data_IF_193538982150
#
_entry.id   IF_193538982150
#
_cell.length_a   1.000
_cell.length_b   1.000
_cell.length_c   1.000
_cell.angle_alpha   90.00
_cell.angle_beta   90.00
_cell.angle_gamma   90.00
#
_symmetry.space_group_name_H-M   'P 1'
#
loop_
_entity.id
_entity.type
_entity.pdbx_description
1 polymer ?
#
# COMPACT_ATOMS: atom_id res chain seq x y z
N UNK A 1 -65.02 40.64 -48.72
CA UNK A 1 -63.84 40.95 -48.38
C UNK A 1 -62.81 40.77 -47.23
N UNK A 2 -61.64 40.56 -47.70
CA UNK A 2 -60.37 39.86 -47.72
C UNK A 2 -59.50 40.64 -46.56
N UNK A 3 -59.22 40.36 -45.50
CA UNK A 3 -58.75 41.59 -44.40
C UNK A 3 -57.48 40.94 -44.42
N UNK A 4 -56.72 42.17 -45.21
CA UNK A 4 -55.30 41.74 -45.17
C UNK A 4 -53.96 41.77 -44.15
N UNK A 5 -53.24 40.67 -43.95
CA UNK A 5 -52.42 40.86 -42.55
C UNK A 5 -51.47 42.03 -43.18
N UNK A 6 -50.93 42.72 -42.55
CA UNK A 6 -49.52 43.25 -42.80
C UNK A 6 -48.74 42.71 -42.12
N UNK A 7 -47.54 42.33 -42.60
CA UNK A 7 -46.56 41.88 -42.06
C UNK A 7 -44.98 42.46 -41.98
N UNK A 8 -44.83 43.39 -41.16
CA UNK A 8 -43.61 43.95 -41.09
C UNK A 8 -42.44 43.78 -40.48
N UNK A 9 -41.64 43.84 -41.53
CA UNK A 9 -40.18 43.38 -41.25
C UNK A 9 -39.48 43.33 -40.11
N UNK A 10 -39.18 42.02 -40.01
CA UNK A 10 -38.46 41.41 -38.75
C UNK A 10 -37.21 41.13 -39.12
N UNK A 11 -36.37 42.23 -39.63
CA UNK A 11 -35.32 41.69 -40.14
C UNK A 11 -33.56 41.70 -39.21
N UNK A 12 -33.78 42.74 -37.90
CA UNK A 12 -33.11 43.10 -36.95
C UNK A 12 -33.07 42.17 -35.81
N UNK A 13 -34.43 41.57 -35.68
CA UNK A 13 -34.07 40.73 -34.34
C UNK A 13 -34.14 39.59 -34.37
N UNK A 14 -34.18 39.05 -35.54
CA UNK A 14 -33.17 37.39 -35.49
C UNK A 14 -31.81 37.02 -35.54
N UNK A 15 -31.25 38.31 -35.82
CA UNK A 15 -29.34 38.13 -36.01
C UNK A 15 -29.39 37.81 -33.96
N UNK A 16 -30.12 38.97 -33.73
CA UNK A 16 -29.80 38.98 -31.69
C UNK A 16 -30.26 37.63 -31.50
N UNK A 17 -31.30 37.23 -31.83
CA UNK A 17 -31.71 35.92 -31.43
C UNK A 17 -30.58 34.47 -31.26
N UNK A 18 -30.07 34.88 -32.78
CA UNK A 18 -29.44 33.99 -32.61
C UNK A 18 -27.90 34.08 -32.42
N UNK A 19 -27.32 34.98 -32.64
CA UNK A 19 -26.62 35.32 -31.67
C UNK A 19 -26.12 34.88 -30.43
N UNK A 20 -27.53 35.52 -29.35
CA UNK A 20 -27.90 34.82 -28.08
C UNK A 20 -27.92 33.25 -28.07
N UNK A 21 -28.63 32.76 -29.27
CA UNK A 21 -28.32 31.10 -28.73
C UNK A 21 -27.14 30.76 -29.20
N UNK A 22 -26.32 31.24 -29.86
CA UNK A 22 -24.93 30.66 -29.97
C UNK A 22 -24.19 30.80 -28.97
N UNK A 23 -24.35 32.16 -28.20
CA UNK A 23 -23.37 32.14 -26.82
C UNK A 23 -23.63 31.29 -25.99
N UNK A 24 -25.10 30.90 -25.63
CA UNK A 24 -25.60 29.41 -24.70
C UNK A 24 -25.05 28.38 -25.21
N UNK A 25 -25.22 28.03 -26.45
CA UNK A 25 -24.52 26.61 -26.94
C UNK A 25 -23.31 26.53 -26.42
N UNK A 26 -22.46 27.58 -26.81
CA UNK A 26 -20.78 27.77 -26.58
C UNK A 26 -20.75 27.71 -24.90
N UNK A 27 -21.05 28.37 -24.06
CA UNK A 27 -20.87 27.81 -22.85
C UNK A 27 -21.62 26.98 -22.46
N UNK A 28 -22.98 25.94 -22.45
CA UNK A 28 -22.73 24.62 -22.14
C UNK A 28 -22.25 23.91 -23.23
N UNK A 29 -21.73 23.90 -24.25
CA UNK A 29 -20.62 22.95 -24.59
C UNK A 29 -19.10 23.46 -23.97
N UNK A 30 -18.47 24.65 -23.61
CA UNK A 30 -17.50 24.32 -22.46
C UNK A 30 -18.00 23.77 -21.61
N UNK A 31 -18.91 23.92 -20.70
CA UNK A 31 -19.35 23.37 -19.47
C UNK A 31 -19.28 21.71 -19.52
N UNK A 32 -20.11 21.59 -20.47
CA UNK A 32 -20.18 20.23 -21.22
C UNK A 32 -18.30 19.47 -21.07
N UNK A 33 -17.89 19.92 -21.71
CA UNK A 33 -16.22 19.27 -22.03
C UNK A 33 -15.55 19.53 -20.75
N UNK A 34 -15.58 20.48 -20.15
CA UNK A 34 -15.19 20.30 -18.45
C UNK A 34 -15.19 19.48 -17.53
N UNK A 35 -16.70 18.88 -17.39
CA UNK A 35 -17.34 17.59 -16.73
C UNK A 35 -16.35 16.80 -17.53
N UNK A 36 -16.82 16.52 -18.80
CA UNK A 36 -15.85 15.16 -19.39
C UNK A 36 -14.93 15.02 -18.81
N UNK A 37 -14.13 16.35 -19.02
CA UNK A 37 -12.61 16.10 -18.30
C UNK A 37 -12.34 15.69 -17.20
N UNK A 38 -13.24 15.98 -16.11
CA UNK A 38 -12.98 15.86 -14.94
C UNK A 38 -13.61 14.39 -14.74
N UNK A 39 -14.48 14.34 -15.19
CA UNK A 39 -15.15 13.02 -14.85
C UNK A 39 -14.68 11.81 -15.38
N UNK A 40 -13.27 12.04 -16.64
CA UNK A 40 -12.65 11.01 -16.90
C UNK A 40 -11.20 10.80 -15.83
N UNK A 41 -10.25 12.30 -15.58
CA UNK A 41 -9.11 12.38 -14.51
C UNK A 41 -9.95 11.82 -13.35
N UNK A 42 -11.35 11.85 -12.78
CA UNK A 42 -11.40 11.01 -11.44
C UNK A 42 -11.96 9.59 -12.24
N UNK A 43 -11.88 9.44 -12.98
CA UNK A 43 -12.06 7.57 -13.35
C UNK A 43 -11.13 6.87 -13.67
N UNK A 44 -9.87 8.07 -13.65
CA UNK A 44 -8.91 7.12 -14.13
C UNK A 44 -8.21 6.84 -12.74
N UNK A 45 -8.53 7.72 -11.94
CA UNK A 45 -7.81 7.89 -10.41
C UNK A 45 -8.71 6.53 -9.71
N UNK A 46 -9.37 6.43 -9.61
CA UNK A 46 -10.55 5.20 -9.02
C UNK A 46 -10.03 4.35 -9.49
N UNK A 47 -9.70 4.48 -11.08
CA UNK A 47 -9.46 2.93 -11.58
C UNK A 47 -7.98 2.59 -11.18
N UNK A 48 -7.08 3.52 -11.54
CA UNK A 48 -5.68 3.31 -10.95
C UNK A 48 -5.97 2.96 -9.62
N UNK A 49 -6.31 3.44 -8.29
CA UNK A 49 -6.82 3.15 -7.36
C UNK A 49 -6.97 1.82 -6.76
N UNK A 50 -8.34 0.88 -7.34
CA UNK A 50 -8.85 -0.10 -7.51
C UNK A 50 -7.74 -0.80 -8.02
N UNK A 51 -6.33 -0.48 -8.90
CA UNK A 51 -5.98 -1.63 -9.97
C UNK A 51 -4.94 -2.02 -8.49
N UNK A 52 -4.13 -0.46 -7.47
CA UNK A 52 -3.63 -0.39 -6.43
C UNK A 52 -3.84 -1.21 -5.54
N UNK A 53 -4.77 -1.32 -4.88
CA UNK A 53 -5.67 -1.72 -3.67
C UNK A 53 -4.91 -3.23 -3.69
N UNK A 54 -5.63 -4.07 -5.27
CA UNK A 54 -5.44 -4.89 -5.70
C UNK A 54 -3.89 -5.64 -5.93
N UNK A 55 -3.29 -4.81 -6.12
CA UNK A 55 -2.09 -5.48 -5.65
C UNK A 55 -1.09 -5.30 -5.08
N UNK A 56 -1.54 -3.80 -3.96
CA UNK A 56 -1.45 -4.51 -2.33
C UNK A 56 -1.99 -5.13 -1.89
N UNK A 57 -3.26 -5.91 -1.89
CA UNK A 57 -3.22 -6.98 -1.21
C UNK A 57 -3.01 -8.08 -1.45
N UNK A 58 -2.58 -8.33 -2.64
CA UNK A 58 -1.73 -9.80 -2.89
C UNK A 58 -0.52 -9.95 -2.09
N UNK A 59 0.55 -9.56 -1.86
CA UNK A 59 1.60 -10.06 -0.87
C UNK A 59 0.62 -10.59 0.52
N UNK A 60 0.07 -9.35 1.20
CA UNK A 60 -0.86 -10.17 1.99
C UNK A 60 -1.66 -10.80 2.26
N UNK A 61 -1.93 -11.78 0.96
CA UNK A 61 -2.99 -12.54 0.54
C UNK A 61 -1.67 -14.25 1.09
N UNK A 62 -0.44 -13.63 -0.14
CA UNK A 62 0.83 -14.77 -0.03
C UNK A 62 1.16 -14.95 1.55
N UNK A 63 1.10 -14.22 2.68
CA UNK A 63 1.37 -14.16 3.89
C UNK A 63 0.46 -14.67 4.66
N UNK A 64 -1.15 -14.91 4.13
CA UNK A 64 -1.90 -15.33 4.81
C UNK A 64 -2.52 -16.36 4.33
N UNK A 65 -2.32 -17.05 2.91
CA UNK A 65 -2.50 -18.46 2.54
C UNK A 65 -1.69 -18.66 2.10
N UNK A 66 -0.39 -18.19 2.58
CA UNK A 66 1.43 -19.09 2.36
C UNK A 66 1.42 -20.45 3.35
N UNK A 67 2.06 -21.55 3.16
CA UNK A 67 2.81 -22.49 4.00
C UNK A 67 3.69 -21.56 5.38
N UNK A 68 2.96 -21.39 6.24
CA UNK A 68 3.64 -20.85 7.84
C UNK A 68 5.06 -21.21 8.53
N UNK A 69 5.18 -22.64 7.92
CA UNK A 69 6.05 -23.26 8.48
C UNK A 69 7.50 -22.56 7.35
N UNK A 70 7.70 -22.55 6.06
CA UNK A 70 8.44 -21.59 5.17
C UNK A 70 8.25 -20.53 5.69
N UNK A 71 7.40 -19.65 6.61
CA UNK A 71 7.37 -18.23 6.28
C UNK A 71 7.59 -17.99 7.13
N UNK A 72 7.74 -18.50 8.48
CA UNK A 72 7.92 -18.14 10.09
C UNK A 72 9.55 -19.16 9.88
N UNK A 73 10.46 -19.91 9.12
CA UNK A 73 11.67 -20.16 9.20
C UNK A 73 12.61 -19.02 9.02
N UNK A 74 13.72 -19.11 9.31
CA UNK A 74 15.21 -18.02 8.84
C UNK A 74 15.08 -17.82 7.63
N UNK A 75 15.05 -18.87 6.76
CA UNK A 75 15.03 -18.54 5.40
C UNK A 75 13.67 -17.57 4.52
N UNK A 76 12.79 -17.42 5.30
CA UNK A 76 11.61 -16.11 5.30
C UNK A 76 11.72 -15.07 6.15
N UNK A 77 11.26 -13.83 5.88
CA UNK A 77 11.62 -12.54 6.16
C UNK A 77 10.62 -12.25 7.49
N UNK A 78 9.81 -13.35 7.71
CA UNK A 78 9.14 -13.17 8.70
C UNK A 78 9.99 -14.12 10.32
N UNK A 79 10.37 -14.93 9.97
CA UNK A 79 11.06 -16.29 10.67
C UNK A 79 12.06 -14.82 11.02
N UNK A 80 13.06 -14.32 10.25
CA UNK A 80 13.97 -13.58 10.26
C UNK A 80 13.23 -12.47 11.39
N UNK A 81 12.73 -11.50 10.95
CA UNK A 81 12.37 -10.51 11.70
C UNK A 81 12.08 -10.83 13.27
N UNK A 82 11.15 -12.19 12.98
CA UNK A 82 11.21 -12.72 14.76
C UNK A 82 12.24 -12.74 15.37
N UNK A 83 13.39 -13.49 14.84
CA UNK A 83 14.57 -13.83 15.30
C UNK A 83 15.79 -12.76 16.00
N UNK A 84 16.04 -11.39 14.87
CA UNK A 84 16.37 -10.36 14.58
C UNK A 84 15.78 -9.28 15.78
N UNK A 85 14.87 -8.90 15.82
CA UNK A 85 13.49 -8.29 16.64
C UNK A 85 14.18 -8.71 18.10
N UNK A 86 14.07 -9.95 18.36
CA UNK A 86 14.68 -10.18 19.71
C UNK A 86 16.22 -9.39 20.75
N UNK A 87 17.00 -9.22 19.00
CA UNK A 87 18.50 -8.19 19.41
C UNK A 87 18.48 -6.98 19.23
N UNK A 88 17.10 -6.30 18.15
CA UNK A 88 17.23 -4.90 18.04
C UNK A 88 15.93 -4.80 17.71
N UNK A 89 14.86 -4.54 18.36
CA UNK A 89 13.30 -4.64 18.12
C UNK A 89 13.12 -2.94 17.71
N UNK A 90 11.87 -2.88 16.84
CA UNK A 90 11.30 -2.14 16.14
C UNK A 90 12.03 -1.54 14.73
N UNK A 91 12.78 -2.64 14.14
CA UNK A 91 13.45 -2.46 13.19
C UNK A 91 11.87 -3.01 11.83
N UNK A 92 12.49 -2.32 11.09
CA UNK A 92 11.43 -2.83 9.58
C UNK A 92 12.46 -3.69 8.69
N UNK A 93 11.85 -5.22 8.54
CA UNK A 93 12.28 -6.06 7.06
C UNK A 93 11.37 -5.57 5.96
N UNK A 94 12.41 -5.03 5.29
CA UNK A 94 11.58 -4.65 3.61
C UNK A 94 12.60 -5.61 2.61
N UNK A 95 11.43 -6.03 1.92
CA UNK A 95 11.65 -6.63 0.12
C UNK A 95 11.18 -5.91 -0.56
N UNK A 96 11.91 -6.08 -1.68
CA UNK A 96 10.41 -5.99 -3.24
C UNK A 96 9.66 -7.46 -3.37
N UNK A 97 8.48 -7.33 -3.77
CA UNK A 97 7.55 -8.16 -3.89
C UNK A 97 7.92 -8.70 -5.66
N UNK A 98 8.27 -9.14 -6.53
CA UNK A 98 8.77 -9.57 -7.42
C UNK A 98 8.38 -10.54 -7.88
N UNK A 99 6.87 -11.03 -8.34
CA UNK A 99 6.11 -12.07 -9.08
C UNK A 99 6.72 -12.99 -9.59
N UNK A 100 7.23 -11.88 -10.80
CA UNK A 100 8.15 -12.80 -12.14
C UNK A 100 9.53 -13.44 -11.48
N UNK A 101 10.02 -12.80 -10.77
CA UNK A 101 11.18 -13.69 -9.96
C UNK A 101 10.81 -14.82 -9.95
N UNK A 102 11.71 -16.45 -9.66
CA UNK A 102 12.41 -17.22 -9.42
C UNK A 102 12.68 -17.34 -8.20
N UNK A 103 12.00 -15.89 -7.31
CA UNK A 103 12.77 -15.78 -5.58
C UNK A 103 11.42 -16.46 -4.70
N UNK A 104 12.14 -17.24 -3.78
CA UNK A 104 10.94 -17.43 -2.74
C UNK A 104 10.41 -16.00 -2.06
N UNK A 105 9.14 -16.07 -2.02
CA UNK A 105 8.35 -15.06 -1.49
C UNK A 105 9.17 -14.62 -0.07
N UNK A 106 9.23 -13.12 -0.28
CA UNK A 106 9.49 -12.70 1.56
C UNK A 106 11.45 -13.88 1.78
N UNK A 107 12.04 -14.05 0.64
CA UNK A 107 13.92 -14.50 0.94
C UNK A 107 14.42 -13.49 1.58
N UNK A 108 14.68 -14.15 2.62
CA UNK A 108 15.94 -13.27 3.22
C UNK A 108 16.94 -12.88 2.35
N UNK A 109 17.60 -13.24 1.76
CA UNK A 109 18.67 -13.07 0.19
C UNK A 109 18.33 -11.27 -0.13
N UNK A 110 17.01 -11.30 -0.33
CA UNK A 110 16.87 -9.65 -0.15
C UNK A 110 16.25 -9.08 0.23
N UNK A 111 16.51 -9.30 1.44
CA UNK A 111 15.80 -8.29 2.67
C UNK A 111 16.88 -6.81 3.12
N UNK A 112 16.42 -5.57 3.40
CA UNK A 112 17.11 -4.88 3.90
C UNK A 112 16.25 -4.47 5.41
N UNK A 113 17.31 -4.24 6.01
CA UNK A 113 16.02 -3.54 7.32
C UNK A 113 17.00 -2.58 7.70
N UNK A 114 15.53 -1.84 8.04
CA UNK A 114 15.72 -0.65 8.10
C UNK A 114 15.49 -0.41 9.32
N UNK A 115 16.42 0.45 9.95
CA UNK A 115 16.16 1.26 11.68
C UNK A 115 15.29 2.27 11.55
N UNK A 116 14.49 2.30 12.61
CA UNK A 116 13.35 3.41 12.86
C UNK A 116 14.07 5.05 12.87
N UNK A 117 13.32 5.80 12.16
CA UNK A 117 13.44 6.97 12.14
C UNK A 117 13.97 7.65 13.50
N UNK A 118 14.80 8.83 13.59
CA UNK A 118 14.84 9.67 14.60
C UNK A 118 14.07 11.03 15.03
N UNK A 119 13.54 11.22 13.56
CA UNK A 119 12.05 12.52 13.96
C UNK A 119 10.93 12.26 12.90
N UNK A 120 9.90 12.85 13.37
CA UNK A 120 8.84 12.69 12.59
C UNK A 120 9.21 12.73 11.01
N UNK A 121 9.93 13.98 10.46
CA UNK A 121 10.03 13.77 8.88
C UNK A 121 11.70 13.43 8.75
N UNK A 122 12.55 12.50 9.72
CA UNK A 122 13.54 11.72 8.64
C UNK A 122 12.85 10.50 8.06
N UNK A 123 13.92 10.55 6.74
CA UNK A 123 14.50 9.14 6.63
C UNK A 123 14.55 7.70 7.53
N UNK A 124 14.65 6.71 7.20
CA UNK A 124 15.35 5.61 8.46
C UNK A 124 16.62 6.15 8.80
N UNK A 125 16.90 5.69 10.27
CA UNK A 125 18.22 5.99 10.50
C UNK A 125 19.46 5.47 9.84
N UNK A 126 19.27 4.06 9.33
CA UNK A 126 20.54 3.85 8.27
C UNK A 126 19.62 2.30 8.23
N UNK A 127 21.09 1.02 7.85
CA UNK A 127 20.51 -0.02 7.46
C UNK A 127 21.16 -0.75 8.80
N UNK A 128 20.79 -1.70 9.16
CA UNK A 128 21.08 -2.52 10.33
C UNK A 128 21.49 -3.79 9.70
N UNK A 129 20.91 -4.70 8.16
CA UNK A 129 21.88 -5.53 7.32
C UNK A 129 21.15 -5.22 6.09
N UNK A 130 21.45 -6.19 4.98
CA UNK A 130 21.32 -6.15 3.29
C UNK A 130 21.98 -4.74 2.87
N UNK A 131 21.23 -4.59 1.68
CA UNK A 131 21.67 -3.47 0.94
C UNK A 131 20.76 -3.07 -0.15
N UNK A 132 20.63 -2.26 -1.33
CA UNK A 132 19.53 -2.07 -2.22
C UNK A 132 18.76 -3.24 -3.02
N UNK A 133 19.32 -4.22 -2.43
CA UNK A 133 18.42 -5.12 -3.03
C UNK A 133 16.82 -5.94 -2.24
N UNK A 134 16.84 -5.06 -1.14
CA UNK A 134 15.54 -4.94 -0.44
C UNK A 134 14.58 -3.72 -0.71
N UNK A 135 15.37 -3.51 -1.67
CA UNK A 135 14.13 -1.83 -1.98
C UNK A 135 13.74 -2.01 -3.33
N UNK A 136 12.73 -1.98 -3.97
CA UNK A 136 12.14 -1.54 -5.21
C UNK A 136 12.88 -0.72 -6.00
N UNK A 137 13.31 -1.16 -7.04
CA UNK A 137 13.95 -0.13 -8.34
C UNK A 137 12.25 0.20 -8.92
N UNK A 138 12.27 1.07 -9.30
CA UNK A 138 11.23 1.48 -9.96
C UNK A 138 11.20 1.70 -11.45
N UNK A 139 12.13 1.38 -12.02
CA UNK A 139 12.35 0.95 -13.29
C UNK A 139 12.27 -0.20 -13.78
N UNK A 140 12.68 -1.58 -13.04
CA UNK A 140 12.40 -2.43 -13.24
C UNK A 140 11.65 -3.77 -12.46
N UNK A 141 11.66 -3.20 -11.07
CA UNK A 141 10.71 -4.63 -10.59
C UNK A 141 9.45 -4.58 -10.10
N UNK A 142 9.23 -4.24 -11.70
CA UNK A 142 7.36 -4.64 -11.88
C UNK A 142 7.05 -6.15 -11.48
N UNK A 143 5.45 -5.55 -10.80
CA UNK A 143 4.96 -7.10 -10.42
C UNK A 143 4.85 -8.12 -11.43
N UNK A 144 4.75 -7.06 -12.81
CA UNK A 144 4.03 -8.01 -14.36
C UNK A 144 4.47 -7.28 -15.45
N UNK A 145 4.61 -8.61 -16.43
CA UNK A 145 4.83 -7.94 -17.77
C UNK A 145 4.51 -6.68 -18.39
N UNK A 146 3.65 -6.07 -17.89
CA UNK A 146 3.00 -5.03 -18.43
C UNK A 146 3.38 -3.95 -17.59
N UNK A 147 4.68 -3.77 -16.57
CA UNK A 147 5.53 -3.06 -16.36
C UNK A 147 4.45 -1.54 -15.66
N UNK A 148 3.29 -1.97 -14.64
CA UNK A 148 2.74 -1.32 -14.16
C UNK A 148 2.49 -0.90 -12.89
N UNK A 149 2.91 -1.36 -12.29
CA UNK A 149 2.98 -1.40 -10.96
C UNK A 149 4.40 -2.30 -10.28
N UNK A 150 4.79 -1.68 -9.19
CA UNK A 150 5.92 -2.03 -8.15
C UNK A 150 4.94 -1.98 -6.80
N UNK A 151 5.50 -4.08 -5.88
CA UNK A 151 5.04 -3.31 -4.48
C UNK A 151 6.12 -3.49 -4.04
N UNK A 152 6.73 -2.75 -2.97
CA UNK A 152 7.15 -2.76 -1.86
C UNK A 152 6.83 -3.23 -0.48
N UNK A 153 7.44 -4.22 0.23
CA UNK A 153 6.78 -4.76 1.54
C UNK A 153 7.89 -4.67 2.50
N UNK A 154 7.24 -4.49 3.51
CA UNK A 154 8.31 -4.57 4.96
C UNK A 154 7.09 -5.00 5.60
N UNK A 155 7.66 -6.17 6.67
CA UNK A 155 7.46 -6.96 7.63
C UNK A 155 8.10 -5.82 9.03
N UNK A 156 7.88 -5.87 9.63
CA UNK A 156 7.58 -5.22 11.49
C UNK A 156 7.17 -5.79 12.87
N UNK A 157 7.98 -6.13 13.76
CA UNK A 157 7.16 -6.47 14.75
C UNK A 157 6.98 -5.56 15.74
N UNK A 158 5.75 -5.70 15.90
CA UNK A 158 5.27 -4.39 16.98
C UNK A 158 5.75 -4.73 18.72
N UNK A 159 6.28 -3.47 18.88
CA UNK A 159 6.67 -3.27 20.25
C UNK A 159 5.82 -3.08 21.09
N UNK A 160 4.67 -1.90 20.75
CA UNK A 160 3.29 -1.64 21.60
C UNK A 160 3.04 -2.73 22.82
N UNK A 161 2.11 -2.11 23.69
CA UNK A 161 1.12 -3.41 23.71
C UNK A 161 -0.17 -2.94 23.50
N UNK A 162 -0.87 -4.52 23.16
CA UNK A 162 -1.88 -4.35 22.57
C UNK A 162 -3.00 -3.41 23.53
N UNK A 163 -3.18 -2.63 23.34
CA UNK A 163 -4.36 -1.77 24.06
C UNK A 163 -6.12 -1.56 23.57
N UNK A 164 -7.05 -2.03 24.53
CA UNK A 164 -8.12 -2.56 23.95
C UNK A 164 -8.55 -3.86 23.34
N UNK A 165 -8.15 -4.84 23.68
CA UNK A 165 -7.96 -6.11 22.82
C UNK A 165 -9.46 -5.80 23.41
N UNK A 166 -10.50 -6.73 22.46
CA UNK A 166 -11.67 -7.13 22.18
C UNK A 166 -11.64 -8.50 22.53
N UNK A 167 -12.79 -9.07 23.73
CA UNK A 167 -12.62 -10.27 23.64
C UNK A 167 -12.53 -11.56 22.68
N UNK A 168 -12.01 -11.92 22.91
CA UNK A 168 -11.37 -13.06 21.76
C UNK A 168 -10.07 -12.72 20.50
N UNK A 169 -9.63 -11.40 20.70
CA UNK A 169 -8.66 -10.87 19.66
C UNK A 169 -7.77 -11.71 19.55
N UNK A 170 -7.06 -12.52 20.93
CA UNK A 170 -6.41 -13.17 21.02
C UNK A 170 -6.28 -14.87 20.96
N UNK A 171 -7.72 -15.12 20.59
CA UNK A 171 -7.87 -16.90 20.09
C UNK A 171 -7.15 -17.17 18.79
N UNK A 172 -6.69 -18.60 19.01
CA UNK A 172 -6.76 -19.25 17.69
C UNK A 172 -7.92 -19.29 16.58
N UNK A 173 -7.62 -18.81 15.21
CA UNK A 173 -8.85 -19.17 14.62
C UNK A 173 -9.21 -20.54 14.15
N UNK A 174 -10.54 -20.90 14.40
CA UNK A 174 -11.11 -22.08 14.76
C UNK A 174 -11.43 -22.41 16.39
N UNK A 175 -11.35 -21.87 17.15
CA UNK A 175 -11.64 -21.85 18.49
C UNK A 175 -13.26 -21.07 19.00
N UNK A 176 -13.67 -22.35 18.94
CA UNK A 176 -14.91 -22.19 19.46
C UNK A 176 -15.50 -21.63 20.69
N UNK A 177 -15.35 -20.75 21.44
CA UNK A 177 -15.46 -20.58 23.62
C UNK A 177 -16.83 -21.12 23.42
N UNK A 178 -18.43 -20.90 22.76
CA UNK A 178 -19.24 -21.27 22.82
C UNK A 178 -19.60 -23.03 22.87
N UNK A 179 -18.57 -23.98 22.30
CA UNK A 179 -18.39 -25.09 22.67
C UNK A 179 -17.81 -25.90 23.52
N UNK A 180 -17.08 -24.96 24.18
CA UNK A 180 -16.48 -25.64 25.42
C UNK A 180 -14.72 -25.77 24.88
N UNK A 181 -14.25 -25.30 23.80
CA UNK A 181 -13.09 -25.72 23.36
C UNK A 181 -12.15 -24.99 24.36
N UNK A 182 -11.64 -25.54 24.47
CA UNK A 182 -10.36 -25.85 26.10
C UNK A 182 -9.71 -24.73 25.39
N UNK A 183 -8.87 -23.19 25.52
CA UNK A 183 -7.73 -22.85 25.14
C UNK A 183 -6.94 -23.54 25.01
N UNK A 184 -6.39 -23.63 23.55
CA UNK A 184 -5.09 -24.87 23.21
C UNK A 184 -4.23 -24.55 24.52
N UNK A 185 -4.20 -26.15 25.36
CA UNK A 185 -3.30 -26.07 26.51
C UNK A 185 -2.29 -25.89 26.61
N UNK A 186 -1.04 -25.68 24.97
CA UNK A 186 -0.06 -25.38 24.83
C UNK A 186 0.29 -24.27 24.14
N UNK A 187 -0.30 -23.26 24.04
CA UNK A 187 0.41 -21.79 23.45
C UNK A 187 0.91 -21.29 24.56
N UNK A 188 2.16 -21.39 24.17
CA UNK A 188 3.67 -20.59 24.60
C UNK A 188 3.67 -19.47 24.48
N UNK A 189 3.76 -18.83 23.23
CA UNK A 189 4.13 -18.00 22.77
C UNK A 189 3.04 -17.47 21.68
N UNK A 190 2.79 -16.01 22.03
CA UNK A 190 2.10 -15.14 20.87
C UNK A 190 2.73 -13.95 20.41
N UNK A 191 3.29 -13.73 19.37
CA UNK A 191 4.26 -13.02 18.56
C UNK A 191 2.93 -12.15 17.46
N UNK A 192 2.90 -10.75 17.31
CA UNK A 192 2.44 -10.00 16.28
C UNK A 192 3.19 -9.57 14.97
N UNK A 193 2.94 -9.91 14.02
CA UNK A 193 3.38 -9.56 13.33
C UNK A 193 2.60 -8.54 12.17
N UNK A 194 3.27 -7.15 12.13
CA UNK A 194 2.89 -6.59 11.10
C UNK A 194 3.68 -6.45 9.59
N UNK A 195 2.31 -6.88 8.43
CA UNK A 195 3.46 -6.43 6.92
C UNK A 195 2.44 -5.07 6.32
N UNK A 196 2.90 -4.54 5.87
CA UNK A 196 2.76 -3.19 5.01
C UNK A 196 3.41 -3.21 3.85
N UNK A 197 2.26 -3.38 2.76
CA UNK A 197 2.63 -3.61 1.38
C UNK A 197 2.22 -2.17 0.80
N UNK A 198 3.23 -1.75 0.04
CA UNK A 198 3.06 -0.34 -0.46
C UNK A 198 3.26 -0.59 -2.19
N UNK A 199 2.11 -0.27 -3.20
CA UNK A 199 1.89 -0.95 -4.22
C UNK A 199 2.10 0.81 -5.08
N UNK A 200 2.75 1.24 -6.26
CA UNK A 200 3.01 2.47 -6.64
C UNK A 200 3.38 2.09 -8.25
N UNK A 201 2.69 3.23 -8.61
CA UNK A 201 2.81 3.49 -10.68
C UNK A 201 4.23 4.28 -10.83
N UNK A 202 4.73 3.58 -10.98
CA UNK A 202 5.77 4.70 -11.48
C UNK A 202 6.37 5.86 -12.46
N UNK A 203 5.10 4.95 -13.39
CA UNK A 203 5.17 5.82 -15.03
C UNK A 203 4.39 7.01 -14.98
N UNK A 204 3.69 7.43 -13.49
CA UNK A 204 3.32 8.47 -13.22
C UNK A 204 4.17 9.71 -12.30
N UNK A 205 5.72 9.00 -11.93
CA UNK A 205 6.58 9.87 -11.84
C UNK A 205 6.75 10.79 -12.55
N UNK A 206 6.81 12.22 -12.56
CA UNK A 206 7.94 13.48 -13.05
C UNK A 206 9.14 13.37 -12.87
N UNK A 207 9.71 12.33 -11.90
CA UNK A 207 11.41 12.48 -10.87
C UNK A 207 11.18 11.25 -10.54
N UNK A 208 11.73 10.58 -11.22
CA UNK A 208 11.89 8.85 -10.84
C UNK A 208 12.95 8.72 -9.48
N UNK A 209 14.05 9.24 -9.57
CA UNK A 209 14.90 9.82 -9.19
C UNK A 209 14.27 9.88 -7.58
N UNK A 210 13.41 11.26 -7.57
CA UNK A 210 13.06 11.36 -6.36
C UNK A 210 11.95 10.91 -5.72
N UNK A 211 11.00 9.96 -6.34
CA UNK A 211 10.07 8.99 -5.90
C UNK A 211 10.98 7.36 -5.46
N UNK A 212 12.62 7.35 -6.42
CA UNK A 212 12.99 6.25 -6.03
C UNK A 212 13.67 6.59 -4.59
N UNK A 213 14.05 7.67 -3.99
CA UNK A 213 14.68 8.61 -2.87
C UNK A 213 13.64 8.14 -1.79
N UNK A 214 12.29 8.17 -1.64
CA UNK A 214 11.38 8.10 -0.77
C UNK A 214 11.45 6.52 -0.74
N UNK A 215 11.14 5.40 -1.39
CA UNK A 215 11.54 3.68 -0.92
C UNK A 215 12.87 4.10 -0.37
N UNK A 216 14.11 3.94 -1.27
CA UNK A 216 15.51 3.92 -0.81
C UNK A 216 16.45 3.00 -1.56
N UNK A 217 17.49 3.38 -2.00
CA UNK A 217 18.61 2.98 -3.18
C UNK A 217 19.66 2.06 -2.38
N UNK A 218 19.70 2.19 -0.98
CA UNK A 218 20.80 1.10 -0.56
C UNK A 218 21.55 2.11 1.22
N UNK A 219 22.35 1.61 1.60
CA UNK A 219 22.71 1.84 2.65
C UNK A 219 22.97 3.33 2.48
N UNK A 220 23.38 4.36 1.28
CA UNK A 220 23.56 5.44 1.14
C UNK A 220 22.26 6.51 1.34
N UNK A 221 21.49 5.70 0.90
CA UNK A 221 19.68 6.19 0.82
C UNK A 221 18.97 5.72 1.11
N UNK A 222 18.42 5.32 2.33
CA UNK A 222 17.70 4.34 3.34
C UNK A 222 16.43 4.86 3.08
N UNK A 223 15.79 5.67 2.32
CA UNK A 223 14.38 6.13 2.37
C UNK A 223 13.41 6.03 3.44
N UNK A 224 11.81 6.46 3.45
CA UNK A 224 11.30 6.48 4.73
C UNK A 224 10.66 5.75 5.23
N UNK A 225 10.05 5.22 6.37
CA UNK A 225 9.06 4.37 6.64
C UNK A 225 7.98 3.56 6.51
N UNK A 226 7.82 2.43 6.34
CA UNK A 226 6.66 1.94 5.31
C UNK A 226 5.37 2.42 5.85
N UNK A 227 4.62 2.79 7.23
CA UNK A 227 3.74 2.44 7.88
C UNK A 227 4.09 3.60 9.32
N UNK A 228 2.87 4.62 9.58
CA UNK A 228 3.00 5.35 10.91
C UNK A 228 1.95 4.50 11.92
N UNK A 229 1.57 3.41 12.12
CA UNK A 229 0.80 2.91 12.58
C UNK A 229 1.16 2.46 14.11
N UNK A 230 2.77 2.55 14.09
CA UNK A 230 2.87 2.15 15.21
C UNK A 230 3.18 3.70 16.20
N UNK A 231 2.67 3.18 17.94
CA UNK A 231 2.53 4.10 18.87
C UNK A 231 3.70 5.22 18.60
N UNK A 232 4.99 4.72 18.12
CA UNK A 232 6.23 5.30 18.51
C UNK A 232 6.19 6.11 17.09
N UNK A 233 5.70 5.52 15.62
CA UNK A 233 6.31 6.27 14.36
C UNK A 233 5.07 6.94 14.05
N UNK A 234 3.71 7.27 14.85
CA UNK A 234 2.80 7.99 14.41
C UNK A 234 2.52 9.21 13.83
N UNK A 235 2.27 9.42 12.89
CA UNK A 235 2.21 10.81 12.66
C UNK A 235 3.55 10.80 11.92
N UNK A 236 4.47 9.99 11.72
CA UNK A 236 6.08 10.42 10.70
C UNK A 236 5.25 9.96 9.32
N UNK A 237 6.35 10.66 8.23
CA UNK A 237 6.48 10.76 7.15
C UNK A 237 6.80 9.36 6.60
N UNK A 238 5.77 8.42 5.49
CA UNK A 238 6.16 7.49 5.38
C UNK A 238 6.39 7.30 3.32
N UNK A 239 6.59 6.39 2.89
CA UNK A 239 7.02 6.25 1.34
C UNK A 239 5.61 6.69 0.83
N UNK A 240 4.50 6.23 1.30
CA UNK A 240 3.49 6.72 0.87
C UNK A 240 3.31 8.07 1.25
N UNK A 241 3.17 9.15 1.81
CA UNK A 241 3.24 10.33 2.03
C UNK A 241 4.07 10.81 1.28
N UNK A 242 5.36 10.40 0.67
CA UNK A 242 6.80 11.12 0.45
C UNK A 242 6.06 10.51 -1.18
N UNK A 243 5.65 9.54 -1.62
CA UNK A 243 5.39 9.71 -3.03
C UNK A 243 4.22 10.51 -3.29
N UNK A 244 3.00 10.42 -2.65
CA UNK A 244 1.77 11.08 -2.96
C UNK A 244 2.19 12.35 -2.89
N UNK A 245 2.95 13.13 -2.02
CA UNK A 245 3.74 14.69 -2.10
C UNK A 245 4.17 14.27 -3.32
N UNK A 246 4.80 13.65 -4.58
CA UNK A 246 5.26 13.71 -5.68
C UNK A 246 4.51 13.72 -7.17
N UNK A 247 3.04 13.28 -6.69
CA UNK A 247 2.16 12.96 -7.35
C UNK A 247 2.12 11.95 -8.02
N UNK A 248 2.89 10.74 -7.28
CA UNK A 248 3.11 9.50 -7.66
C UNK A 248 1.81 8.71 -7.10
N UNK A 249 0.52 8.14 -7.63
CA UNK A 249 -0.30 7.13 -7.24
C UNK A 249 0.22 6.20 -6.42
N UNK A 250 -0.08 6.05 -5.39
CA UNK A 250 0.17 4.83 -4.23
C UNK A 250 -0.70 4.37 -3.52
N UNK A 251 -0.61 3.20 -3.00
CA UNK A 251 -1.73 2.64 -1.96
C UNK A 251 -0.91 2.18 -1.21
N UNK A 252 -0.77 2.13 0.18
CA UNK A 252 -0.02 1.45 1.44
C UNK A 252 -0.88 0.85 2.22
N UNK A 253 -0.79 -0.68 2.35
CA UNK A 253 -1.99 -1.28 2.99
C UNK A 253 -1.34 -2.17 4.25
N UNK A 254 -2.05 -1.76 5.43
CA UNK A 254 -0.77 -2.72 6.85
C UNK A 254 -2.25 -3.66 7.20
N UNK A 255 -1.44 -4.97 7.53
CA UNK A 255 -2.10 -5.67 7.91
C UNK A 255 -1.43 -6.71 9.24
N UNK A 256 -2.09 -6.40 10.48
CA UNK A 256 -1.32 -7.33 11.65
C UNK A 256 -1.95 -8.73 11.51
N UNK A 257 -0.92 -9.64 12.03
CA UNK A 257 -1.26 -11.49 11.78
C UNK A 257 -0.74 -11.73 13.56
N UNK A 258 -1.26 -12.33 14.17
CA UNK A 258 -1.17 -13.26 15.30
C UNK A 258 -0.60 -14.39 15.01
N UNK A 259 0.71 -14.52 14.94
CA UNK A 259 0.97 -15.56 15.57
C UNK A 259 1.21 -16.80 16.71
N UNK A 260 0.91 -17.87 16.94
CA UNK A 260 0.68 -18.70 17.77
C UNK A 260 1.32 -20.03 17.79
N UNK A 261 2.20 -20.44 18.71
CA UNK A 261 2.87 -21.57 18.51
C UNK A 261 2.10 -22.60 19.55
N UNK A 262 1.54 -23.89 19.03
CA UNK A 262 0.73 -24.78 19.50
C UNK A 262 1.96 -25.82 19.61
N UNK A 263 2.06 -26.77 20.73
CA UNK A 263 2.79 -28.01 20.59
C UNK A 263 2.12 -29.19 21.07
N UNK A 264 1.92 -29.79 19.83
CA UNK A 264 1.16 -30.92 19.32
C UNK A 264 2.28 -31.95 19.87
N UNK A 265 2.23 -33.06 21.16
CA UNK A 265 2.69 -33.95 21.42
C UNK A 265 2.39 -35.01 20.12
N UNK A 266 3.54 -35.10 19.93
CA UNK A 266 3.46 -36.53 18.40
C UNK A 266 3.90 -37.99 18.94
N UNK A 267 4.23 -38.00 19.93
CA UNK A 267 4.72 -39.60 20.56
C UNK A 267 4.52 -39.12 22.01
N UNK A 268 3.98 -39.98 22.89
CA UNK A 268 4.07 -40.58 24.75
C UNK A 268 5.75 -40.56 24.93
N UNK A 269 6.28 -39.82 25.96
CA UNK A 269 7.21 -40.00 26.18
C UNK A 269 8.03 -41.19 26.70
#
# INVERSE_FOLDING_TARGET
>A
MINNHNFSSQRGATLIVVMMILLILTFVGVLAIRVAMSSLNISTHTQVGQFLSQTADTPINQVYTGNLSTLVDLSGVIGYALQDSKLEPGNEYNFCFKPMSNEKFGSTLGVAVKRPPVSNTAKASGLASGGSDGFCDLDKDFGSSREAVITQVAVTIPTDAIVDLKPGALLSRGTNLSSGTIMPRNVVEQQRVRVTTTSIVPSFSHDLSAAQNCIGTGSGSVGYISDDTGSDTRGFETIAKCLAKLGVPVNSQTQEFNLQTIFNQTKDP
#
